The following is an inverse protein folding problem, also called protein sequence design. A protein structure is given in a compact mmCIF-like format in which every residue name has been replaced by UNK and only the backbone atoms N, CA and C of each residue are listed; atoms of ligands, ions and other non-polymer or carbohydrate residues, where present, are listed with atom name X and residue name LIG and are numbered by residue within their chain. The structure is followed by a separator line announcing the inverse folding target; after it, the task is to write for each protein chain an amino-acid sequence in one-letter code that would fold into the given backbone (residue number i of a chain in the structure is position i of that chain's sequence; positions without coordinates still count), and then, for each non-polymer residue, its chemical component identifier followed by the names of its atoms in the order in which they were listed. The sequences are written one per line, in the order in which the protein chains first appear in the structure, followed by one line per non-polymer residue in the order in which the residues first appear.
data_IF_954133299161
#
_entry.id   IF_954133299161
#
_cell.length_a   1.000
_cell.length_b   1.000
_cell.length_c   1.000
_cell.angle_alpha   90.00
_cell.angle_beta   90.00
_cell.angle_gamma   90.00
#
_symmetry.space_group_name_H-M   'P 1'
#
loop_
_entity.id
_entity.type
_entity.pdbx_description
1 polymer ?
#
# COMPACT_ATOMS: atom_id res chain seq x y z
N UNK A 1 -14.07 -88.97 -38.91
CA UNK A 1 -13.81 -87.43 -39.09
C UNK A 1 -15.01 -86.79 -38.93
N UNK A 2 -14.91 -86.07 -38.20
CA UNK A 2 -16.18 -85.06 -37.73
C UNK A 2 -16.87 -84.20 -39.27
N UNK A 3 -17.75 -84.71 -39.46
CA UNK A 3 -19.07 -83.86 -40.29
C UNK A 3 -18.71 -82.42 -40.41
N UNK A 4 -18.01 -81.72 -41.03
CA UNK A 4 -18.19 -80.42 -41.37
C UNK A 4 -19.14 -80.42 -42.11
N UNK A 5 -20.22 -80.09 -41.57
CA UNK A 5 -22.04 -79.88 -42.53
C UNK A 5 -21.58 -78.37 -43.01
N UNK A 6 -21.80 -78.81 -44.49
CA UNK A 6 -22.39 -77.48 -45.40
C UNK A 6 -23.02 -76.38 -44.74
N UNK A 7 -22.66 -75.79 -44.05
CA UNK A 7 -23.57 -74.47 -43.94
C UNK A 7 -23.51 -73.47 -44.97
N UNK A 8 -24.45 -73.24 -45.56
CA UNK A 8 -24.91 -72.34 -46.83
C UNK A 8 -25.16 -71.43 -46.52
N UNK A 9 -24.00 -70.17 -46.78
CA UNK A 9 -24.42 -68.51 -47.06
C UNK A 9 -25.92 -68.00 -46.79
N UNK A 10 -26.00 -67.38 -45.36
CA UNK A 10 -27.38 -66.89 -45.30
C UNK A 10 -27.00 -65.59 -45.74
N UNK A 11 -27.44 -65.75 -47.51
CA UNK A 11 -27.93 -64.31 -48.08
C UNK A 11 -28.46 -63.10 -47.11
N UNK A 12 -29.73 -63.99 -46.14
CA UNK A 12 -30.93 -62.98 -46.31
C UNK A 12 -30.35 -61.71 -45.06
N UNK A 13 -29.13 -62.76 -44.18
CA UNK A 13 -28.60 -62.32 -43.05
C UNK A 13 -27.79 -60.95 -43.31
N UNK A 14 -27.24 -61.50 -44.67
CA UNK A 14 -26.35 -60.53 -45.59
C UNK A 14 -26.75 -59.37 -45.69
N UNK A 15 -27.87 -59.72 -46.69
CA UNK A 15 -28.88 -58.36 -47.39
C UNK A 15 -29.23 -57.29 -46.15
N UNK A 16 -29.78 -58.23 -44.85
CA UNK A 16 -30.31 -56.98 -43.82
C UNK A 16 -29.08 -56.55 -43.21
N UNK A 17 -27.63 -56.95 -43.03
CA UNK A 17 -26.26 -56.42 -42.54
C UNK A 17 -26.02 -55.03 -43.35
N UNK A 18 -26.09 -55.70 -44.94
CA UNK A 18 -25.75 -54.72 -46.14
C UNK A 18 -26.84 -53.48 -46.10
N UNK A 19 -27.86 -53.72 -45.91
CA UNK A 19 -29.38 -52.55 -46.01
C UNK A 19 -28.87 -51.45 -44.23
N UNK A 20 -28.98 -52.33 -43.46
CA UNK A 20 -28.32 -51.53 -41.95
C UNK A 20 -26.83 -50.63 -42.16
N UNK A 21 -26.21 -51.06 -42.35
CA UNK A 21 -24.79 -50.41 -42.79
C UNK A 21 -24.66 -49.17 -44.16
N UNK A 22 -25.90 -49.35 -44.80
CA UNK A 22 -25.67 -48.15 -45.84
C UNK A 22 -26.68 -47.42 -45.12
N UNK A 23 -28.03 -47.58 -44.53
CA UNK A 23 -28.47 -46.16 -43.91
C UNK A 23 -27.87 -46.00 -42.94
N UNK A 24 -26.83 -46.43 -41.79
CA UNK A 24 -26.20 -46.28 -40.70
C UNK A 24 -25.18 -45.28 -41.55
N UNK A 25 -24.50 -45.38 -42.08
CA UNK A 25 -23.04 -44.39 -43.26
C UNK A 25 -24.71 -43.39 -43.80
N UNK A 26 -25.63 -43.46 -44.02
CA UNK A 26 -26.35 -42.26 -44.92
C UNK A 26 -27.10 -41.36 -43.78
N UNK A 27 -27.16 -41.69 -42.30
CA UNK A 27 -27.70 -41.00 -41.22
C UNK A 27 -26.21 -40.18 -40.49
N UNK A 28 -25.40 -41.14 -40.56
CA UNK A 28 -23.59 -40.41 -39.98
C UNK A 28 -23.35 -39.30 -41.27
N UNK A 29 -23.14 -39.61 -42.47
CA UNK A 29 -23.17 -38.46 -43.40
C UNK A 29 -24.17 -37.39 -43.15
N UNK A 30 -25.74 -37.40 -42.59
CA UNK A 30 -26.35 -36.61 -42.91
C UNK A 30 -26.00 -35.38 -41.40
N UNK A 31 -25.46 -36.44 -40.17
CA UNK A 31 -25.13 -35.72 -38.94
C UNK A 31 -24.02 -35.16 -39.09
N UNK A 32 -22.59 -35.11 -40.31
CA UNK A 32 -21.82 -34.94 -40.16
C UNK A 32 -21.99 -33.19 -41.15
N UNK A 33 -22.99 -33.31 -42.02
CA UNK A 33 -23.20 -32.38 -43.03
C UNK A 33 -23.53 -31.14 -41.75
N UNK A 34 -24.56 -31.55 -41.08
CA UNK A 34 -24.88 -30.51 -39.97
C UNK A 34 -23.98 -29.55 -38.75
N UNK A 35 -23.17 -30.86 -39.02
CA UNK A 35 -21.82 -30.05 -38.10
C UNK A 35 -21.13 -29.29 -38.59
N UNK A 36 -20.68 -29.91 -39.54
CA UNK A 36 -20.02 -28.87 -41.08
C UNK A 36 -20.50 -27.12 -41.12
N UNK A 37 -21.85 -27.67 -41.48
CA UNK A 37 -22.65 -26.39 -41.39
C UNK A 37 -22.26 -25.23 -39.59
N UNK A 38 -22.53 -26.01 -38.85
CA UNK A 38 -22.58 -25.39 -37.53
C UNK A 38 -20.97 -24.45 -37.51
N UNK A 39 -19.92 -25.47 -37.70
CA UNK A 39 -18.43 -24.64 -37.99
C UNK A 39 -18.50 -23.74 -38.84
N UNK A 40 -18.79 -24.33 -39.75
CA UNK A 40 -18.98 -22.77 -40.38
C UNK A 40 -19.57 -21.46 -40.22
N UNK A 41 -20.95 -21.79 -39.48
CA UNK A 41 -21.20 -20.41 -39.04
C UNK A 41 -20.68 -19.94 -38.24
N UNK A 42 -19.84 -20.90 -37.40
CA UNK A 42 -19.06 -20.41 -35.69
C UNK A 42 -17.74 -19.57 -36.81
N UNK A 43 -17.27 -20.10 -37.37
CA UNK A 43 -16.00 -19.17 -38.35
C UNK A 43 -16.23 -18.64 -38.86
N UNK A 44 -17.78 -18.24 -39.34
CA UNK A 44 -18.35 -16.48 -39.20
C UNK A 44 -18.46 -15.39 -38.83
N UNK A 45 -18.96 -16.13 -37.43
CA UNK A 45 -19.32 -15.76 -36.09
C UNK A 45 -17.60 -15.22 -35.67
N UNK A 46 -16.77 -15.72 -35.42
CA UNK A 46 -15.48 -15.47 -35.16
C UNK A 46 -14.44 -14.42 -35.93
N UNK A 47 -14.58 -14.19 -36.94
CA UNK A 47 -14.44 -13.87 -38.06
C UNK A 47 -14.73 -12.38 -37.87
N UNK A 48 -16.21 -12.28 -37.84
CA UNK A 48 -17.07 -11.09 -37.47
C UNK A 48 -16.96 -10.43 -36.43
N UNK A 49 -16.21 -11.40 -35.52
CA UNK A 49 -15.77 -10.81 -33.55
C UNK A 49 -14.41 -10.27 -34.10
N UNK A 50 -13.54 -10.91 -34.65
CA UNK A 50 -12.19 -10.59 -34.89
C UNK A 50 -12.41 -9.01 -35.65
N UNK A 51 -12.81 -8.85 -36.64
CA UNK A 51 -13.30 -7.41 -37.45
C UNK A 51 -13.53 -6.27 -36.28
N UNK A 52 -14.07 -6.80 -35.85
CA UNK A 52 -15.25 -5.92 -34.28
C UNK A 52 -14.19 -5.53 -33.55
N UNK A 53 -13.25 -6.06 -33.16
CA UNK A 53 -12.06 -6.10 -32.33
C UNK A 53 -11.09 -5.07 -32.76
N UNK A 54 -11.18 -5.53 -34.10
CA UNK A 54 -9.77 -4.76 -34.86
C UNK A 54 -10.27 -3.29 -35.00
N UNK A 55 -11.81 -2.94 -35.28
CA UNK A 55 -12.49 -1.62 -35.68
C UNK A 55 -12.45 -1.24 -34.17
N UNK A 56 -12.67 -1.95 -32.85
CA UNK A 56 -12.60 -1.24 -31.16
C UNK A 56 -10.95 -0.57 -31.50
N UNK A 57 -9.98 -1.34 -31.67
CA UNK A 57 -8.85 -1.51 -31.73
C UNK A 57 -8.23 -0.08 -32.07
N UNK A 58 -8.61 -0.07 -33.58
CA UNK A 58 -8.70 0.95 -34.69
C UNK A 58 -8.91 2.42 -34.02
N UNK A 59 -10.51 2.68 -33.72
CA UNK A 59 -10.52 3.54 -32.81
C UNK A 59 -10.02 3.92 -31.61
N UNK A 60 -10.07 2.88 -30.85
CA UNK A 60 -8.53 2.88 -29.65
C UNK A 60 -7.33 3.49 -30.19
N UNK A 61 -7.32 3.22 -31.11
CA UNK A 61 -5.74 4.13 -32.02
C UNK A 61 -6.17 5.55 -32.34
N UNK A 62 -7.27 6.00 -33.08
CA UNK A 62 -7.79 7.19 -33.55
C UNK A 62 -8.09 8.24 -32.15
N UNK A 63 -8.66 6.97 -30.89
CA UNK A 63 -9.02 7.67 -29.65
C UNK A 63 -8.41 7.37 -28.61
N UNK A 64 -6.86 7.35 -29.20
CA UNK A 64 -5.77 7.52 -28.11
C UNK A 64 -6.02 8.74 -27.80
N UNK A 65 -6.15 9.42 -26.40
CA UNK A 65 -6.50 10.50 -26.45
C UNK A 65 -4.81 11.14 -27.18
N UNK A 66 -5.25 12.12 -27.73
CA UNK A 66 -4.33 13.16 -28.87
C UNK A 66 -4.12 13.35 -27.29
N UNK A 67 -3.00 13.70 -27.01
CA UNK A 67 -2.39 13.96 -26.01
C UNK A 67 -2.79 15.35 -25.59
N UNK A 68 -3.84 15.19 -24.50
CA UNK A 68 -5.01 16.38 -24.13
C UNK A 68 -3.84 17.80 -24.00
N UNK A 69 -4.48 18.77 -24.61
CA UNK A 69 -3.48 19.83 -24.54
C UNK A 69 -2.79 20.34 -23.20
N UNK A 70 -3.03 19.07 -22.15
CA UNK A 70 -2.21 19.23 -20.77
C UNK A 70 -0.86 18.95 -20.87
N UNK A 71 -0.23 18.01 -21.62
CA UNK A 71 1.25 18.24 -21.98
C UNK A 71 1.89 19.16 -22.14
N UNK A 72 1.33 20.38 -23.21
CA UNK A 72 2.00 21.74 -23.09
C UNK A 72 1.33 22.65 -22.09
N UNK A 73 0.45 22.52 -21.21
CA UNK A 73 -0.42 23.62 -20.53
C UNK A 73 0.88 22.81 -19.05
N UNK A 74 2.17 24.07 -19.21
CA UNK A 74 2.78 24.42 -18.10
C UNK A 74 2.08 24.31 -16.69
N UNK A 75 2.16 22.90 -16.18
CA UNK A 75 1.61 22.59 -14.69
C UNK A 75 2.47 24.00 -13.29
N UNK A 76 1.56 24.42 -13.12
CA UNK A 76 2.12 25.53 -11.67
C UNK A 76 3.02 24.44 -10.89
N UNK A 77 3.82 25.29 -10.87
CA UNK A 77 4.95 24.49 -9.73
C UNK A 77 4.27 24.15 -8.55
N UNK A 78 4.68 22.96 -7.82
CA UNK A 78 4.15 22.38 -6.56
C UNK A 78 5.29 23.05 -5.53
N UNK A 79 4.81 23.96 -4.45
CA UNK A 79 5.74 24.27 -3.66
C UNK A 79 4.55 24.05 -2.46
N UNK A 80 5.75 23.90 -1.35
CA UNK A 80 5.35 23.53 0.43
C UNK A 80 5.31 24.80 0.56
N UNK A 81 4.37 25.13 1.28
CA UNK A 81 4.29 26.31 2.17
C UNK A 81 3.77 25.77 3.61
N UNK A 82 4.35 25.50 4.77
CA UNK A 82 4.24 25.14 6.27
C UNK A 82 3.71 23.82 5.93
N UNK A 83 4.73 22.96 5.03
CA UNK A 83 3.98 21.17 5.19
C UNK A 83 2.71 21.02 4.13
N UNK A 84 1.89 22.05 3.57
CA UNK A 84 0.82 22.20 3.06
C UNK A 84 1.40 22.43 1.37
N UNK A 85 0.63 22.00 -0.06
CA UNK A 85 0.81 22.23 -1.37
C UNK A 85 0.14 23.50 -1.98
N UNK A 86 0.78 24.05 -2.36
CA UNK A 86 0.05 26.05 -3.04
C UNK A 86 -1.13 24.91 -4.16
N UNK A 87 -0.80 23.91 -4.44
CA UNK A 87 -1.77 23.68 -5.39
C UNK A 87 -3.39 23.19 -5.26
N UNK A 88 -4.54 23.49 -5.58
CA UNK A 88 -5.74 22.28 -5.16
C UNK A 88 -5.72 21.11 -4.53
N UNK A 89 -6.42 20.88 -3.92
CA UNK A 89 -6.43 19.59 -3.17
C UNK A 89 -6.92 18.56 -4.47
N UNK A 90 -7.75 18.73 -4.99
CA UNK A 90 -7.96 17.83 -5.99
C UNK A 90 -6.73 17.88 -7.41
N UNK A 91 -5.92 18.39 -7.57
CA UNK A 91 -4.88 18.25 -8.62
C UNK A 91 -3.75 18.04 -7.62
N UNK A 92 -3.57 18.19 -6.48
CA UNK A 92 -2.82 17.34 -5.62
C UNK A 92 -2.70 15.81 -5.41
N UNK A 93 -4.11 15.34 -5.25
CA UNK A 93 -4.41 14.47 -5.22
C UNK A 93 -3.89 13.42 -6.48
N UNK A 94 -4.82 13.83 -7.35
CA UNK A 94 -4.24 13.41 -8.93
C UNK A 94 -2.76 13.47 -9.15
N UNK A 95 -1.89 14.11 -9.05
CA UNK A 95 -0.52 14.86 -8.90
C UNK A 95 0.19 13.42 -8.07
N UNK A 96 -0.31 13.28 -6.69
CA UNK A 96 -0.42 12.08 -5.60
C UNK A 96 -0.03 10.66 -5.98
N UNK A 97 -0.88 10.60 -6.77
CA UNK A 97 -1.12 8.98 -7.28
C UNK A 97 -0.28 8.74 -8.84
N UNK A 98 -0.14 9.83 -9.62
CA UNK A 98 0.99 10.04 -10.70
C UNK A 98 2.15 9.46 -10.05
N UNK A 99 2.62 10.51 -9.24
CA UNK A 99 4.02 9.40 -8.92
C UNK A 99 3.60 8.41 -8.03
N UNK A 100 2.97 8.26 -7.51
CA UNK A 100 2.97 6.72 -6.70
C UNK A 100 3.05 5.62 -7.38
N UNK A 101 2.42 6.31 -9.34
CA UNK A 101 1.85 4.71 -9.51
C UNK A 101 3.18 4.84 -10.35
N UNK A 102 4.28 5.78 -10.62
CA UNK A 102 5.23 5.48 -11.40
C UNK A 102 6.49 4.86 -10.77
N UNK A 103 6.34 5.40 -9.50
CA UNK A 103 7.01 4.91 -8.44
C UNK A 103 7.20 3.90 -8.18
N UNK A 104 6.11 2.83 -8.09
CA UNK A 104 5.42 1.71 -7.91
C UNK A 104 5.97 0.66 -8.97
N UNK A 105 5.87 1.64 -10.73
CA UNK A 105 6.69 0.44 -11.45
C UNK A 105 8.04 0.68 -11.72
N UNK A 106 8.42 1.92 -11.37
CA UNK A 106 10.11 1.75 -11.35
C UNK A 106 10.40 0.80 -9.54
N UNK A 107 10.16 0.78 -8.96
CA UNK A 107 10.74 -0.25 -7.36
C UNK A 107 10.09 -1.41 -7.48
N UNK A 108 8.83 -1.70 -8.76
CA UNK A 108 8.42 -2.78 -8.30
C UNK A 108 7.43 -3.23 -7.09
N UNK A 109 6.49 -1.83 -7.18
CA UNK A 109 6.35 -2.20 -5.84
C UNK A 109 4.32 -2.99 -6.36
N UNK A 110 4.45 -4.02 -5.76
CA UNK A 110 2.47 -4.75 -5.74
C UNK A 110 1.64 -3.91 -5.02
N UNK A 111 0.37 -4.37 -5.18
CA UNK A 111 -0.64 -4.09 -4.33
C UNK A 111 -0.61 -4.26 -3.01
N UNK A 112 -0.17 -5.39 -3.05
CA UNK A 112 -0.01 -6.16 -1.74
C UNK A 112 1.31 -5.48 -0.64
N UNK A 113 2.02 -4.48 -1.36
CA UNK A 113 3.50 -4.12 -0.84
C UNK A 113 3.49 -2.69 -1.59
N UNK A 114 2.90 -2.21 -1.34
CA UNK A 114 3.15 -0.57 -1.77
C UNK A 114 4.50 -0.07 -1.06
N UNK A 115 4.67 -0.37 0.31
CA UNK A 115 6.03 0.54 0.95
C UNK A 115 6.99 -0.02 0.47
N UNK A 116 7.67 -0.82 -0.58
CA UNK A 116 8.63 -0.97 -1.72
C UNK A 116 8.58 0.75 -2.39
N UNK A 117 6.85 0.94 -2.99
CA UNK A 117 7.03 2.26 -3.80
C UNK A 117 8.09 4.08 -2.95
N UNK A 118 7.37 3.40 -1.52
CA UNK A 118 7.70 4.25 -0.60
C UNK A 118 8.87 4.57 -0.14
N UNK A 119 9.59 3.18 0.14
CA UNK A 119 10.95 3.03 0.20
C UNK A 119 12.07 3.71 -0.62
N UNK A 120 11.82 3.32 -2.09
CA UNK A 120 12.38 3.87 -2.82
C UNK A 120 12.00 5.29 -3.15
N UNK A 121 11.10 5.69 -3.00
CA UNK A 121 10.57 7.81 -2.89
C UNK A 121 11.58 8.15 -1.91
N UNK A 122 11.91 7.47 -0.92
CA UNK A 122 11.99 8.33 0.15
C UNK A 122 13.83 8.03 0.26
N UNK A 123 14.63 6.91 -0.82
CA UNK A 123 15.81 6.75 -1.08
C UNK A 123 16.55 7.52 -1.58
N UNK A 124 15.30 8.06 -3.16
CA UNK A 124 16.02 8.91 -3.97
C UNK A 124 15.83 10.34 -3.52
N UNK A 125 14.63 10.87 -2.65
CA UNK A 125 15.21 11.89 -2.11
C UNK A 125 15.86 12.21 -0.88
N UNK A 126 16.54 11.26 -0.13
CA UNK A 126 17.49 10.93 0.35
C UNK A 126 18.66 11.52 -0.07
N UNK A 127 19.32 10.63 -0.99
CA UNK A 127 19.91 10.67 -1.98
C UNK A 127 20.36 12.08 -2.63
N UNK A 128 19.47 12.80 -3.12
CA UNK A 128 19.23 13.58 -4.17
C UNK A 128 19.23 15.05 -3.43
N UNK A 129 18.46 15.22 -1.87
CA UNK A 129 17.94 16.45 -1.77
C UNK A 129 19.27 16.74 -0.85
N UNK A 130 19.31 18.07 -0.13
CA UNK A 130 20.79 18.42 0.68
C UNK A 130 19.64 18.06 2.22
N UNK A 131 20.33 18.12 3.16
CA UNK A 131 19.96 17.76 4.41
C UNK A 131 19.34 18.55 5.33
N UNK A 132 19.69 20.07 5.11
CA UNK A 132 18.99 21.38 5.59
C UNK A 132 17.83 21.38 4.68
N UNK A 133 17.00 21.17 3.61
CA UNK A 133 16.57 20.63 2.77
C UNK A 133 15.01 19.71 3.14
N UNK A 134 15.96 18.38 3.67
CA UNK A 134 14.74 17.22 4.26
C UNK A 134 14.32 17.79 5.26
N UNK A 135 15.47 18.75 6.25
CA UNK A 135 14.81 19.14 8.15
C UNK A 135 13.91 20.03 7.99
N UNK A 136 13.52 21.10 6.93
CA UNK A 136 12.90 21.70 6.16
C UNK A 136 11.38 21.34 6.39
N UNK A 137 11.41 20.05 5.32
CA UNK A 137 10.22 19.28 5.02
C UNK A 137 9.62 18.89 6.33
N UNK A 138 10.91 18.11 7.40
CA UNK A 138 9.80 17.65 8.51
C UNK A 138 9.47 18.23 9.38
N UNK A 139 10.26 19.81 10.05
CA UNK A 139 9.85 20.41 10.49
C UNK A 139 8.90 21.71 10.06
N UNK A 140 8.75 21.99 8.91
CA UNK A 140 7.22 22.52 8.98
C UNK A 140 5.93 22.24 8.43
N UNK A 141 6.16 20.28 8.43
CA UNK A 141 5.09 19.81 8.81
C UNK A 141 4.80 19.61 10.12
N UNK A 142 3.92 19.95 10.92
CA UNK A 142 3.53 20.10 12.21
C UNK A 142 3.21 18.39 12.60
N UNK A 143 1.82 17.69 12.28
CA UNK A 143 2.22 16.46 12.29
C UNK A 143 3.38 15.17 12.76
N UNK A 144 3.68 15.54 11.69
CA UNK A 144 5.00 14.42 11.35
C UNK A 144 6.71 15.26 12.05
N UNK A 145 6.47 16.92 12.65
CA UNK A 145 7.35 16.92 13.68
C UNK A 145 7.24 15.95 14.77
N UNK A 146 5.91 16.22 15.26
CA UNK A 146 5.41 15.47 16.59
C UNK A 146 5.69 14.02 16.28
N UNK A 147 5.52 13.37 15.46
CA UNK A 147 5.91 12.41 15.76
C UNK A 147 7.36 11.54 15.80
N UNK A 148 7.72 12.57 15.13
CA UNK A 148 9.25 12.49 15.03
C UNK A 148 9.88 12.39 16.14
N UNK A 149 9.68 13.58 16.69
CA UNK A 149 10.17 14.36 17.96
C UNK A 149 9.95 13.42 18.88
N UNK A 150 8.39 13.04 18.82
CA UNK A 150 7.90 12.05 20.22
C UNK A 150 8.71 10.72 20.32
N UNK A 151 9.04 9.97 19.38
CA UNK A 151 9.57 8.99 19.68
C UNK A 151 10.95 8.76 19.67
N UNK A 152 11.61 9.72 18.63
CA UNK A 152 13.43 9.60 19.25
C UNK A 152 13.68 9.94 20.55
N UNK A 153 12.87 11.05 20.92
CA UNK A 153 13.11 11.97 22.41
C UNK A 153 12.28 11.00 23.44
N UNK A 154 11.15 10.42 23.25
CA UNK A 154 10.44 9.41 23.86
C UNK A 154 11.79 8.44 24.73
N UNK A 155 12.57 7.82 23.99
CA UNK A 155 13.32 6.56 23.31
C UNK A 155 14.70 7.50 24.46
N UNK A 156 14.86 8.34 24.10
CA UNK A 156 16.06 9.17 24.93
C UNK A 156 15.20 9.31 26.13
N UNK A 157 14.25 9.70 26.77
CA UNK A 157 14.14 10.12 27.76
C UNK A 157 13.70 8.59 28.75
N UNK A 158 13.11 7.93 28.68
CA UNK A 158 13.00 6.55 29.08
C UNK A 158 14.65 6.05 29.51
N UNK A 159 15.70 6.03 28.12
CA UNK A 159 16.73 5.71 28.82
C UNK A 159 17.51 6.76 29.87
N UNK A 160 17.13 7.91 29.76
CA UNK A 160 17.54 8.88 30.72
C UNK A 160 17.03 8.55 31.82
N UNK A 161 16.22 8.22 32.13
CA UNK A 161 15.14 8.06 33.38
C UNK A 161 15.45 6.88 34.35
N UNK A 162 16.26 5.91 33.52
CA UNK A 162 16.95 4.37 33.98
C UNK A 162 18.32 4.84 34.25
N UNK A 163 18.66 5.89 33.67
CA UNK A 163 20.33 6.13 33.62
C UNK A 163 20.96 6.00 35.53
N UNK A 164 22.40 6.31 35.08
CA UNK A 164 23.03 6.54 36.60
C UNK A 164 23.00 7.82 36.33
N UNK A 165 22.79 8.34 35.47
CA UNK A 165 23.24 10.51 35.92
C UNK A 165 21.62 10.83 36.21
N UNK A 166 20.64 9.99 36.22
CA UNK A 166 19.42 10.27 36.43
C UNK A 166 19.51 9.83 38.21
N UNK A 167 20.09 9.28 38.52
CA UNK A 167 20.60 8.73 40.15
C UNK A 167 21.13 9.94 40.64
N UNK A 168 22.11 10.07 39.80
CA UNK A 168 22.69 10.98 40.60
C UNK A 168 22.54 12.53 40.50
N UNK A 169 21.84 12.54 39.83
CA UNK A 169 20.75 14.23 39.86
C UNK A 169 19.45 14.16 40.82
N UNK A 170 18.77 12.75 41.24
CA UNK A 170 18.11 12.41 42.37
C UNK A 170 18.94 12.50 43.38
N UNK A 171 20.29 12.41 43.83
CA UNK A 171 20.95 12.07 45.44
C UNK A 171 21.08 13.78 45.12
N UNK A 172 21.71 14.75 43.92
CA UNK A 172 22.39 15.85 44.00
C UNK A 172 21.03 16.38 44.53
N UNK A 173 19.69 16.05 44.32
CA UNK A 173 18.25 16.57 44.93
C UNK A 173 18.60 16.93 46.05
N UNK A 174 18.30 15.58 46.20
CA UNK A 174 18.33 15.00 48.08
C UNK A 174 19.29 15.53 48.53
N UNK A 175 20.45 15.67 48.50
CA UNK A 175 21.50 16.73 49.11
C UNK A 175 21.68 18.26 49.11
N UNK A 176 20.62 18.96 48.19
CA UNK A 176 21.32 20.06 47.20
C UNK A 176 20.79 21.21 48.68
N UNK A 177 20.02 20.84 49.92
CA UNK A 177 20.18 21.64 50.89
C UNK A 177 20.46 21.06 52.16
N UNK A 178 21.53 20.09 51.90
CA UNK A 178 21.52 19.09 52.89
C UNK A 178 20.54 17.85 52.99
N UNK A 179 20.57 16.84 54.28
CA UNK A 179 20.06 16.00 53.60
C UNK A 179 18.19 16.59 53.69
N UNK A 180 17.67 16.70 52.53
CA UNK A 180 16.32 16.58 52.69
C UNK A 180 15.26 15.30 53.33
N UNK A 181 14.25 15.65 54.14
CA UNK A 181 13.62 14.43 54.35
C UNK A 181 12.59 14.16 53.33
N UNK A 182 11.47 13.01 53.84
CA UNK A 182 10.73 12.51 52.69
C UNK A 182 9.67 13.30 52.00
N UNK A 183 9.28 14.04 52.57
CA UNK A 183 8.06 15.07 52.50
C UNK A 183 9.13 16.16 51.59
N UNK A 184 9.87 16.80 51.89
CA UNK A 184 10.24 17.82 51.36
C UNK A 184 10.97 17.24 49.96
N UNK A 185 11.80 16.04 49.69
CA UNK A 185 12.01 15.37 48.54
C UNK A 185 10.69 15.35 47.43
N UNK A 186 9.99 14.32 48.01
CA UNK A 186 8.62 14.54 47.05
C UNK A 186 7.58 15.78 46.40
N UNK A 187 8.21 16.87 47.60
CA UNK A 187 7.67 18.18 46.78
C UNK A 187 8.61 18.42 45.91
N UNK A 188 9.97 18.98 46.30
CA UNK A 188 10.76 19.23 44.83
C UNK A 188 10.41 18.32 43.93
N UNK A 189 10.80 16.82 43.62
CA UNK A 189 10.16 16.11 42.60
C UNK A 189 8.85 16.45 41.97
N UNK A 190 7.86 16.41 42.54
CA UNK A 190 6.58 16.93 42.06
C UNK A 190 7.03 18.45 41.37
N UNK A 191 7.14 18.88 42.08
CA UNK A 191 7.25 20.57 41.55
C UNK A 191 8.27 20.51 40.21
N UNK A 192 8.99 19.70 40.00
CA UNK A 192 10.17 19.89 38.90
C UNK A 192 9.61 18.91 37.87
N UNK A 193 8.41 18.20 37.90
CA UNK A 193 7.89 17.09 36.98
C UNK A 193 6.43 17.33 36.46
N UNK A 194 5.59 18.41 37.53
CA UNK A 194 4.32 18.63 37.88
C UNK A 194 3.73 20.18 37.08
N UNK A 195 2.83 20.54 36.80
CA UNK A 195 2.10 21.45 36.75
C UNK A 195 0.70 21.45 36.85
N UNK A 196 0.18 22.61 37.63
CA UNK A 196 -1.40 22.83 37.61
C UNK A 196 -1.84 22.57 36.40
N UNK A 197 -3.54 21.92 36.46
CA UNK A 197 -3.88 21.59 34.82
C UNK A 197 -4.72 22.91 34.56
N UNK A 198 -4.72 24.20 33.59
CA UNK A 198 -4.65 25.08 33.62
C UNK A 198 -6.74 25.18 33.16
N UNK A 199 -7.50 24.50 32.99
CA UNK A 199 -8.83 24.28 32.99
C UNK A 199 -9.49 23.34 34.34
N UNK A 200 -8.94 22.83 35.18
CA UNK A 200 -9.14 21.85 36.34
C UNK A 200 -8.52 22.39 37.43
N UNK A 201 -9.59 23.27 38.29
CA UNK A 201 -8.81 23.57 39.47
C UNK A 201 -8.35 22.08 40.45
N UNK A 202 -7.53 22.16 40.86
CA UNK A 202 -6.63 20.86 41.89
C UNK A 202 -6.41 19.52 41.35
N UNK A 203 -6.64 19.88 39.46
CA UNK A 203 -5.93 18.59 39.11
C UNK A 203 -4.58 19.08 38.72
N UNK A 204 -3.49 17.99 38.48
CA UNK A 204 -2.49 18.38 38.06
C UNK A 204 -1.91 17.24 36.72
N UNK A 205 -0.73 18.33 35.85
CA UNK A 205 -0.39 17.72 34.84
C UNK A 205 1.01 17.64 34.35
N UNK A 206 1.77 16.38 33.79
CA UNK A 206 2.69 17.20 33.53
C UNK A 206 3.76 18.12 33.05
N UNK A 207 4.59 18.63 33.17
CA UNK A 207 5.45 19.58 32.45
C UNK A 207 6.07 19.00 31.59
N UNK A 208 5.22 19.57 30.45
CA UNK A 208 5.99 18.87 28.93
C UNK A 208 6.64 20.09 27.88
N UNK A 209 7.88 19.91 27.53
CA UNK A 209 7.96 21.13 26.63
C UNK A 209 7.53 21.18 25.34
N UNK A 210 7.99 21.99 24.62
CA UNK A 210 7.15 22.29 22.84
C UNK A 210 7.08 20.49 22.52
N UNK A 211 6.16 20.23 21.52
CA UNK A 211 5.88 19.52 20.54
C UNK A 211 5.35 17.88 21.69
N UNK A 212 5.10 17.80 23.22
CA UNK A 212 4.90 16.87 23.80
C UNK A 212 5.54 16.10 24.93
N UNK A 213 6.57 16.36 24.85
CA UNK A 213 8.04 15.89 25.01
C UNK A 213 8.07 15.90 26.66
N UNK A 214 7.64 15.54 27.52
CA UNK A 214 7.82 14.79 29.06
C UNK A 214 9.00 15.60 29.85
N UNK A 215 8.94 16.37 31.06
CA UNK A 215 10.05 16.37 31.61
C UNK A 215 10.38 15.07 32.50
N UNK A 216 11.32 15.08 32.45
CA UNK A 216 12.04 13.80 32.91
C UNK A 216 11.95 13.52 34.44
N UNK A 217 11.37 12.80 34.78
CA UNK A 217 11.04 12.54 36.60
C UNK A 217 12.91 12.34 37.35
N UNK A 218 12.41 12.40 38.34
CA UNK A 218 13.89 12.55 39.81
C UNK A 218 13.44 10.75 40.44
N UNK A 219 14.14 10.17 40.30
CA UNK A 219 13.66 8.48 41.06
C UNK A 219 13.02 8.68 42.64
N UNK A 220 12.11 8.35 43.08
CA UNK A 220 11.62 8.21 44.36
C UNK A 220 12.87 8.10 45.49
N UNK A 221 12.30 8.28 46.96
CA UNK A 221 13.35 7.99 48.00
C UNK A 221 13.75 6.94 48.12
N UNK A 222 12.59 5.98 48.10
CA UNK A 222 12.71 4.53 48.13
C UNK A 222 13.22 4.15 46.72
N UNK A 223 13.88 4.45 45.86
CA UNK A 223 15.01 4.32 45.25
C UNK A 223 16.59 5.24 44.74
N UNK A 224 16.67 5.93 45.83
CA UNK A 224 17.43 6.58 46.01
C UNK A 224 18.60 5.89 46.69
#
# INVERSE_FOLDING_TARGET
MPNTGNQRFDVASYMKARKEAREKVVSENRNLAKETKKIQRLQVKVEKAREKTRELLSEVDINLPHGNASELRSRKATSLQNGTSNINARTAAKQRRETLSACSRVHGATKNNVKVAFDGMFDTLQKRCKLETLKEYVVSNKSLTKAVVSDSCKKDLEGFENSSDNVKRSILTFYSAGVLGKCKYQSVRLALSMKTHSTKPGAKTRITLAQGLRYPSSLPITNL
#
